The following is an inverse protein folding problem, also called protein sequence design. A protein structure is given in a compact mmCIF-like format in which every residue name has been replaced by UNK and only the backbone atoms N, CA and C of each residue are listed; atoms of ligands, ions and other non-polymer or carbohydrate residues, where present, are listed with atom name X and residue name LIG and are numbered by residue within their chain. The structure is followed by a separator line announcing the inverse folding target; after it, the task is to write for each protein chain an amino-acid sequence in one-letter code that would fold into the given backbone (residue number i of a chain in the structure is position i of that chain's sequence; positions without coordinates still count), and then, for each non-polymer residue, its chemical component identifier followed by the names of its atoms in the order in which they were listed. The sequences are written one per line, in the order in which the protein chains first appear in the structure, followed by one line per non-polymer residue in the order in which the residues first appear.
data_IF_996575992172
#
_entry.id   IF_996575992172
#
_cell.length_a   1.000
_cell.length_b   1.000
_cell.length_c   1.000
_cell.angle_alpha   90.00
_cell.angle_beta   90.00
_cell.angle_gamma   90.00
#
_symmetry.space_group_name_H-M   'P 1'
#
loop_
_entity.id
_entity.type
_entity.pdbx_description
1 polymer ?
#
# COMPACT_ATOMS: atom_id res chain seq x y z
N UNK A 1 -12.35 23.42 -4.75
CA UNK A 1 -11.73 23.07 -5.83
C UNK A 1 -10.26 22.20 -4.61
N UNK A 2 -10.00 22.64 -4.32
CA UNK A 2 -8.72 22.37 -3.34
C UNK A 2 -8.66 20.79 -2.69
N UNK A 3 -9.95 20.65 -2.15
CA UNK A 3 -10.67 19.75 -1.24
C UNK A 3 -10.96 18.24 -2.31
N UNK A 4 -11.63 18.57 -3.34
CA UNK A 4 -11.66 17.81 -4.20
C UNK A 4 -10.88 16.83 -4.93
N UNK A 5 -9.64 17.82 -5.23
CA UNK A 5 -8.28 17.07 -5.86
C UNK A 5 -7.70 16.11 -4.33
N UNK A 6 -6.87 17.20 -3.21
CA UNK A 6 -7.24 16.00 -2.28
C UNK A 6 -7.47 14.77 -2.81
N UNK A 7 -9.05 14.74 -2.07
CA UNK A 7 -9.54 13.63 -1.78
C UNK A 7 -9.44 12.48 -3.39
N UNK A 8 -9.25 13.27 -4.14
CA UNK A 8 -8.98 11.92 -5.25
C UNK A 8 -7.96 12.05 -5.27
N UNK A 9 -6.87 12.73 -4.69
CA UNK A 9 -5.48 12.23 -4.71
C UNK A 9 -5.23 11.43 -3.90
N UNK A 10 -6.34 10.81 -2.61
CA UNK A 10 -6.04 10.17 -1.72
C UNK A 10 -6.90 9.17 -2.15
N UNK A 11 -8.19 9.04 -2.46
CA UNK A 11 -8.95 8.25 -2.85
C UNK A 11 -8.08 7.25 -3.94
N UNK A 12 -7.17 7.84 -5.01
CA UNK A 12 -6.43 7.07 -5.89
C UNK A 12 -5.15 6.05 -5.51
N UNK A 13 -4.70 7.22 -4.33
CA UNK A 13 -3.74 6.04 -3.64
C UNK A 13 -4.57 4.81 -2.65
N UNK A 14 -5.40 4.99 -1.84
CA UNK A 14 -6.41 3.95 -0.93
C UNK A 14 -6.85 2.85 -1.91
N UNK A 15 -6.92 2.99 -3.53
CA UNK A 15 -7.51 2.60 -4.42
C UNK A 15 -5.94 1.42 -4.97
N UNK A 16 -4.87 2.18 -5.18
CA UNK A 16 -3.45 1.17 -5.67
C UNK A 16 -3.66 0.66 -4.60
N UNK A 17 -3.51 0.95 -3.40
CA UNK A 17 -3.18 -0.10 -2.26
C UNK A 17 -4.56 -1.38 -1.67
N UNK A 18 -5.20 -1.06 -1.89
CA UNK A 18 -6.41 -1.92 -2.29
C UNK A 18 -6.08 -3.02 -3.68
N UNK A 19 -5.68 -2.56 -3.98
CA UNK A 19 -4.97 -3.61 -5.77
C UNK A 19 -4.16 -4.51 -4.94
N UNK A 20 -3.22 -4.18 -3.97
CA UNK A 20 -2.17 -5.45 -3.82
C UNK A 20 -2.57 -6.43 -3.19
N UNK A 21 -3.30 -6.10 -2.22
CA UNK A 21 -4.11 -7.03 -1.57
C UNK A 21 -5.07 -8.03 -2.17
N UNK A 22 -5.11 -7.85 -2.97
CA UNK A 22 -5.73 -8.61 -4.44
C UNK A 22 -5.19 -9.62 -5.09
N UNK A 23 -3.68 -9.18 -4.91
CA UNK A 23 -2.49 -9.90 -5.89
C UNK A 23 -2.58 -11.29 -5.60
N UNK A 24 -2.62 -11.74 -4.06
CA UNK A 24 -2.97 -13.34 -3.16
C UNK A 24 -4.02 -13.95 -3.51
N UNK A 25 -4.81 -13.11 -3.48
CA UNK A 25 -6.22 -13.40 -3.53
C UNK A 25 -7.05 -13.88 -5.19
N UNK A 26 -6.26 -13.92 -6.14
CA UNK A 26 -6.62 -13.58 -7.45
C UNK A 26 -7.25 -14.93 -7.70
N UNK A 27 -6.50 -16.40 -7.29
CA UNK A 27 -6.63 -17.53 -7.43
C UNK A 27 -7.86 -17.76 -6.86
N UNK A 28 -7.75 -17.67 -5.60
CA UNK A 28 -9.50 -17.84 -4.49
C UNK A 28 -10.50 -17.12 -5.58
N UNK A 29 -10.18 -15.50 -5.91
CA UNK A 29 -11.38 -15.01 -6.31
C UNK A 29 -11.72 -15.23 -7.68
N UNK A 30 -10.88 -16.28 -8.08
CA UNK A 30 -11.49 -16.60 -9.77
C UNK A 30 -12.12 -18.10 -9.25
N UNK A 31 -12.39 -18.61 -8.54
CA UNK A 31 -13.23 -19.87 -8.14
C UNK A 31 -13.93 -19.80 -7.33
N UNK A 32 -14.18 -18.34 -6.52
CA UNK A 32 -15.35 -17.91 -5.90
C UNK A 32 -16.46 -18.43 -6.36
N UNK A 33 -17.42 -18.63 -6.06
CA UNK A 33 -19.24 -18.59 -5.91
C UNK A 33 -20.13 -17.65 -5.05
N UNK A 34 -20.55 -16.48 -5.47
CA UNK A 34 -20.68 -15.97 -7.21
C UNK A 34 -19.26 -15.87 -7.51
N UNK A 35 -19.09 -15.54 -8.68
CA UNK A 35 -17.30 -15.06 -9.35
C UNK A 35 -17.22 -14.00 -8.64
N UNK A 36 -16.06 -13.56 -8.24
CA UNK A 36 -15.75 -12.43 -7.80
C UNK A 36 -14.82 -11.88 -9.38
N UNK A 37 -15.40 -10.03 -9.51
CA UNK A 37 -14.58 -9.35 -10.61
C UNK A 37 -13.79 -8.92 -9.99
N UNK A 38 -13.06 -9.00 -9.31
CA UNK A 38 -11.60 -8.03 -8.65
C UNK A 38 -10.88 -7.47 -10.15
N UNK A 39 -9.93 -6.53 -9.72
CA UNK A 39 -9.24 -5.47 -11.06
C UNK A 39 -8.00 -6.60 -11.39
N UNK A 40 -7.69 -7.67 -10.35
CA UNK A 40 -6.67 -8.59 -10.40
C UNK A 40 -7.14 -9.83 -11.46
N UNK A 41 -8.68 -10.08 -11.14
CA UNK A 41 -8.93 -11.25 -11.34
C UNK A 41 -9.50 -11.02 -12.84
N UNK A 42 -9.85 -9.48 -13.18
CA UNK A 42 -10.08 -8.90 -14.69
C UNK A 42 -8.87 -8.41 -15.73
N UNK A 43 -7.83 -8.03 -14.81
CA UNK A 43 -7.00 -7.51 -15.77
C UNK A 43 -5.13 -8.50 -15.98
N UNK A 44 -5.63 -9.51 -14.64
CA UNK A 44 -4.42 -10.46 -14.69
C UNK A 44 -3.29 -9.75 -14.01
N UNK A 45 -2.41 -10.03 -13.06
CA UNK A 45 -1.66 -9.27 -12.29
C UNK A 45 -0.52 -8.93 -12.35
N UNK A 46 0.03 -9.00 -13.85
CA UNK A 46 0.97 -8.09 -14.12
C UNK A 46 0.44 -6.54 -14.97
N UNK A 47 -0.84 -6.51 -15.23
CA UNK A 47 -1.84 -5.34 -15.63
C UNK A 47 -2.18 -4.80 -14.37
N UNK A 48 -2.60 -5.48 -13.18
CA UNK A 48 -2.84 -4.81 -12.32
C UNK A 48 -2.05 -4.18 -11.32
N UNK A 49 -0.55 -4.27 -11.47
CA UNK A 49 0.56 -3.93 -11.17
C UNK A 49 0.60 -2.44 -11.76
N UNK A 50 0.39 -2.66 -13.28
CA UNK A 50 0.26 -1.56 -14.05
C UNK A 50 -0.14 -0.57 -13.31
N UNK A 51 -1.56 -1.31 -13.35
CA UNK A 51 -2.89 -0.41 -12.81
C UNK A 51 -2.44 0.54 -11.54
N UNK A 52 -2.57 -0.32 -10.37
CA UNK A 52 -1.92 0.24 -9.35
C UNK A 52 -0.98 1.13 -9.26
N UNK A 53 0.14 0.99 -9.89
CA UNK A 53 1.28 1.98 -10.35
C UNK A 53 0.54 3.38 -10.76
N UNK A 54 -0.10 2.91 -11.62
CA UNK A 54 -0.30 4.35 -12.35
C UNK A 54 -1.70 5.21 -11.73
N UNK A 55 -2.60 4.73 -10.86
CA UNK A 55 -3.35 5.30 -10.14
C UNK A 55 -2.43 5.99 -8.78
N UNK A 56 -1.24 5.31 -7.92
CA UNK A 56 -0.46 5.64 -7.31
C UNK A 56 0.40 7.14 -7.92
N UNK A 57 0.99 7.02 -8.77
CA UNK A 57 1.65 8.02 -9.78
C UNK A 57 0.31 8.98 -9.55
N UNK A 58 -0.91 8.72 -10.35
CA UNK A 58 -1.59 9.59 -10.20
C UNK A 58 -1.95 11.10 -9.00
N UNK A 59 -1.93 10.02 -8.03
CA UNK A 59 -2.20 10.47 -6.78
C UNK A 59 -1.08 11.00 -5.95
N UNK A 60 -0.06 10.87 -7.02
CA UNK A 60 1.26 11.58 -6.57
C UNK A 60 1.57 13.16 -7.07
N UNK A 61 1.30 12.66 -8.15
CA UNK A 61 0.82 13.79 -9.49
C UNK A 61 -0.11 15.24 -9.04
N UNK A 62 -0.85 14.86 -8.40
CA UNK A 62 -2.39 15.37 -7.80
C UNK A 62 -1.82 16.44 -6.76
N UNK A 63 -0.91 15.32 -5.69
CA UNK A 63 -0.26 16.30 -4.24
C UNK A 63 0.62 16.77 -4.49
N UNK A 64 1.28 16.56 -5.14
CA UNK A 64 3.08 17.48 -5.79
C UNK A 64 2.30 18.85 -6.59
N UNK A 65 1.34 18.79 -7.43
CA UNK A 65 0.56 20.00 -7.68
C UNK A 65 0.02 20.95 -7.01
N UNK A 66 -0.97 20.26 -5.96
CA UNK A 66 -1.50 21.08 -4.95
C UNK A 66 -0.09 21.58 -3.68
N UNK A 67 0.93 20.47 -3.85
CA UNK A 67 1.98 21.35 -3.10
C UNK A 67 2.58 22.84 -3.60
N UNK A 68 2.55 22.73 -5.15
CA UNK A 68 2.95 23.51 -5.51
C UNK A 68 2.10 25.15 -5.43
N UNK A 69 0.51 24.27 -5.81
CA UNK A 69 -0.27 25.68 -6.34
C UNK A 69 -0.69 26.47 -5.10
N UNK A 70 -0.78 25.27 -3.92
CA UNK A 70 -1.97 25.55 -2.39
C UNK A 70 -1.04 25.69 -1.23
N UNK A 71 -0.43 24.43 -1.18
CA UNK A 71 0.56 24.71 0.09
C UNK A 71 1.68 23.59 0.40
N UNK A 72 2.79 24.35 0.63
CA UNK A 72 3.85 23.15 0.16
C UNK A 72 4.07 21.96 1.38
N UNK A 73 3.08 21.67 2.25
CA UNK A 73 2.91 20.72 3.14
C UNK A 73 2.12 19.31 2.36
N UNK A 74 1.80 19.58 1.22
CA UNK A 74 1.45 18.47 0.37
C UNK A 74 2.59 17.96 -1.31
N UNK A 75 3.22 18.75 -0.77
CA UNK A 75 4.83 18.22 -1.30
C UNK A 75 5.09 17.03 -0.68
N UNK A 76 4.96 16.99 0.86
CA UNK A 76 5.77 15.65 1.59
C UNK A 76 4.80 14.53 0.89
N UNK A 77 3.36 14.61 1.54
CA UNK A 77 2.53 13.40 0.78
C UNK A 77 2.81 13.21 -0.77
N UNK A 78 3.05 14.30 -1.63
CA UNK A 78 3.68 13.66 -3.30
C UNK A 78 4.39 13.16 -3.21
N UNK A 79 5.66 13.69 -2.39
CA UNK A 79 7.42 12.40 -2.38
C UNK A 79 6.70 11.13 -1.46
N UNK A 80 6.35 10.87 -0.92
CA UNK A 80 5.62 9.64 0.13
C UNK A 80 5.08 9.03 -0.90
N UNK A 81 3.79 9.63 -1.34
CA UNK A 81 3.06 8.72 -2.28
C UNK A 81 3.81 8.32 -3.77
N UNK A 82 4.70 9.39 -3.99
CA UNK A 82 5.76 8.91 -5.59
C UNK A 82 6.36 7.49 -5.28
N UNK A 83 7.09 7.56 -4.11
CA UNK A 83 7.71 6.53 -3.49
C UNK A 83 7.07 5.13 -3.56
N UNK A 84 5.58 4.99 -3.24
CA UNK A 84 4.48 3.80 -2.95
C UNK A 84 4.32 3.43 -4.38
N UNK A 85 4.14 4.46 -5.44
CA UNK A 85 4.58 4.27 -6.77
C UNK A 85 5.41 3.33 -7.20
N UNK A 86 6.31 4.02 -6.84
CA UNK A 86 7.59 3.28 -7.19
C UNK A 86 7.75 1.64 -6.90
N UNK A 87 7.12 1.29 -5.43
CA UNK A 87 7.23 0.16 -4.73
C UNK A 87 6.19 -0.62 -5.34
N UNK A 88 4.76 0.04 -5.96
CA UNK A 88 4.04 -0.91 -7.06
C UNK A 88 4.72 -1.68 -8.45
N UNK A 89 5.27 -0.67 -9.21
CA UNK A 89 6.38 -0.81 -10.24
C UNK A 89 7.15 -1.85 -9.86
N UNK A 90 7.52 -1.92 -8.88
CA UNK A 90 9.10 -3.39 -8.71
C UNK A 90 8.24 -4.49 -7.88
N UNK A 91 7.32 -4.83 -7.96
CA UNK A 91 6.56 -5.46 -7.07
C UNK A 91 6.49 -6.62 -8.35
N UNK A 92 6.58 -7.66 -7.64
CA UNK A 92 6.54 -8.96 -8.34
C UNK A 92 5.16 -9.26 -7.75
N UNK A 93 4.10 -9.58 -8.54
CA UNK A 93 3.10 -10.12 -8.08
C UNK A 93 2.77 -11.89 -7.77
N UNK A 94 3.98 -12.35 -8.17
CA UNK A 94 3.65 -14.14 -7.50
C UNK A 94 4.71 -14.42 -6.78
N UNK A 95 5.51 -13.69 -6.10
CA UNK A 95 6.10 -13.54 -4.94
C UNK A 95 5.61 -13.39 -3.68
N UNK A 96 4.71 -14.21 -3.00
CA UNK A 96 4.05 -14.10 -1.60
C UNK A 96 4.86 -12.94 -0.62
N UNK A 97 6.15 -13.24 -0.25
CA UNK A 97 6.97 -12.67 0.12
C UNK A 97 7.20 -11.48 -0.01
N UNK A 98 7.68 -11.06 -1.48
CA UNK A 98 7.12 -9.28 -1.90
C UNK A 98 6.14 -9.21 -1.13
N UNK A 99 4.69 -9.26 -1.91
CA UNK A 99 3.58 -8.88 -2.10
C UNK A 99 3.44 -8.83 -0.63
N UNK A 100 3.79 -9.56 0.37
CA UNK A 100 3.39 -8.82 1.98
C UNK A 100 4.30 -7.62 2.29
N UNK A 101 5.22 -7.71 2.09
CA UNK A 101 6.16 -6.72 2.50
C UNK A 101 5.99 -5.38 1.61
N UNK A 102 5.38 -5.77 0.60
CA UNK A 102 5.28 -4.19 0.18
C UNK A 102 4.02 -3.81 -0.15
N UNK A 103 3.24 -4.45 0.53
CA UNK A 103 1.74 -3.91 1.01
C UNK A 103 1.57 -3.24 2.28
N UNK A 104 2.57 -3.91 2.75
CA UNK A 104 2.76 -3.11 4.46
C UNK A 104 3.56 -1.77 4.79
N UNK A 105 4.64 -1.74 3.09
CA UNK A 105 5.54 -0.57 2.72
C UNK A 105 4.69 -0.05 2.38
N UNK A 106 3.61 0.25 1.72
CA UNK A 106 2.28 1.28 0.60
C UNK A 106 1.71 1.53 2.04
N UNK A 107 0.46 1.00 3.25
CA UNK A 107 0.04 0.87 3.82
C UNK A 107 1.00 2.08 4.77
N UNK A 108 1.94 2.42 5.22
CA UNK A 108 3.05 2.97 6.09
C UNK A 108 3.35 3.84 5.83
N UNK A 109 3.71 3.83 4.89
CA UNK A 109 3.90 5.08 3.50
C UNK A 109 2.52 5.66 3.49
N UNK A 110 1.16 5.59 2.88
CA UNK A 110 0.18 6.20 3.02
C UNK A 110 -0.41 6.48 4.23
N UNK A 111 -0.23 6.10 5.59
CA UNK A 111 -0.13 6.47 6.71
C UNK A 111 0.22 7.24 7.13
N UNK A 112 2.02 7.50 7.13
CA UNK A 112 2.56 9.17 6.93
C UNK A 112 2.36 10.17 6.09
N UNK A 113 2.42 9.52 4.92
CA UNK A 113 1.91 10.93 3.68
C UNK A 113 0.70 11.30 4.57
N UNK A 114 -0.51 10.91 5.10
CA UNK A 114 -1.72 11.88 5.13
C UNK A 114 -1.76 12.50 6.51
N UNK A 115 -1.03 11.38 7.96
CA UNK A 115 -0.52 12.33 9.10
C UNK A 115 0.28 13.33 8.92
N UNK A 116 1.47 12.71 8.48
CA UNK A 116 2.46 14.04 8.12
C UNK A 116 1.88 15.00 7.52
N UNK A 117 1.36 15.58 6.36
CA UNK A 117 0.31 16.60 5.45
C UNK A 117 -0.73 17.33 6.58
N UNK A 118 -1.13 16.16 7.71
CA UNK A 118 -2.49 17.17 8.52
C UNK A 118 -1.40 17.85 9.33
N UNK A 119 -0.61 17.50 9.91
CA UNK A 119 0.32 18.18 11.45
C UNK A 119 0.80 19.33 10.77
N UNK A 120 1.24 19.34 8.85
CA UNK A 120 2.17 20.53 9.20
C UNK A 120 0.39 21.35 8.53
N UNK A 121 -0.03 20.87 8.05
CA UNK A 121 -1.46 22.02 8.03
C UNK A 121 -2.25 22.47 8.99
N UNK A 122 -2.50 21.53 10.02
CA UNK A 122 -3.35 21.71 11.27
C UNK A 122 -2.14 21.25 12.66
N UNK A 123 -0.77 21.95 13.23
CA UNK A 123 -0.11 21.50 13.93
C UNK A 123 -0.34 21.55 15.41
N UNK A 124 -1.66 21.84 15.43
CA UNK A 124 -2.95 21.23 17.13
C UNK A 124 -2.98 20.42 17.01
N UNK A 125 -2.90 19.56 16.13
CA UNK A 125 -2.91 17.56 15.60
C UNK A 125 -2.03 17.17 16.38
N UNK A 126 -0.70 18.07 16.57
CA UNK A 126 0.20 17.15 16.91
C UNK A 126 0.87 15.98 18.41
N UNK A 127 -0.37 16.59 19.39
CA UNK A 127 -0.63 15.65 20.39
C UNK A 127 -1.70 14.38 20.37
N UNK A 128 -2.21 14.29 19.00
CA UNK A 128 -2.52 13.17 18.71
C UNK A 128 -1.68 11.92 17.44
N UNK A 129 -0.46 12.03 17.23
CA UNK A 129 0.71 11.48 16.89
C UNK A 129 0.67 10.19 18.29
N UNK A 130 1.22 10.46 19.15
CA UNK A 130 1.65 9.63 20.39
C UNK A 130 0.54 8.49 20.17
N UNK A 131 -0.95 9.03 20.47
CA UNK A 131 -2.21 8.12 20.53
C UNK A 131 -2.34 7.32 19.34
N UNK A 132 -1.97 7.79 18.04
CA UNK A 132 -1.69 7.14 16.84
C UNK A 132 -0.89 6.01 16.90
N UNK A 133 0.60 6.16 17.27
CA UNK A 133 1.74 5.30 17.11
C UNK A 133 0.94 4.40 17.99
N UNK A 134 0.19 4.44 19.67
CA UNK A 134 -0.31 3.16 20.43
C UNK A 134 -1.40 2.73 19.92
N UNK A 135 -2.23 3.10 19.01
CA UNK A 135 -3.00 2.63 18.35
C UNK A 135 -2.70 1.54 16.66
N UNK A 136 -1.61 2.33 16.55
CA UNK A 136 -0.80 1.38 15.52
C UNK A 136 -0.20 0.18 16.09
N UNK A 137 0.66 0.40 17.13
CA UNK A 137 1.16 -0.55 17.90
C UNK A 137 0.25 -1.48 18.35
N UNK A 138 -0.85 -1.48 18.77
CA UNK A 138 -1.86 -2.16 19.65
C UNK A 138 -2.28 -3.10 18.45
N UNK A 139 -2.51 -2.60 17.42
CA UNK A 139 -3.12 -2.92 15.95
C UNK A 139 -2.04 -4.11 15.39
N UNK A 140 -0.52 -3.67 15.41
CA UNK A 140 0.49 -4.46 14.92
C UNK A 140 0.02 -6.03 15.82
N UNK A 141 0.29 -5.45 17.39
CA UNK A 141 0.15 -6.34 18.46
C UNK A 141 -0.68 -7.66 18.04
N UNK A 142 -1.90 -7.25 17.98
CA UNK A 142 -3.22 -7.91 17.30
C UNK A 142 -2.93 -8.64 16.26
N UNK A 143 -2.52 -7.96 15.28
CA UNK A 143 -2.21 -8.65 13.86
C UNK A 143 -1.08 -9.51 13.31
N UNK A 144 -0.29 -9.50 14.50
CA UNK A 144 1.18 -9.98 14.46
C UNK A 144 0.83 -12.03 14.36
N UNK A 145 1.67 -12.42 13.49
CA UNK A 145 1.17 -13.73 13.25
C UNK A 145 1.58 -14.42 14.49
N UNK A 146 0.87 -15.69 14.94
CA UNK A 146 1.69 -16.35 15.85
C UNK A 146 3.17 -16.19 15.98
N UNK A 147 4.38 -16.69 17.00
CA UNK A 147 5.70 -16.97 16.91
C UNK A 147 6.31 -18.31 16.40
N UNK A 148 5.17 -19.04 16.27
CA UNK A 148 5.27 -20.46 15.77
C UNK A 148 4.86 -19.92 14.32
N UNK A 149 4.44 -19.85 13.90
CA UNK A 149 3.62 -19.53 12.97
C UNK A 149 5.14 -18.71 11.77
N UNK A 150 5.16 -17.70 12.80
CA UNK A 150 6.60 -16.84 12.03
C UNK A 150 7.56 -17.89 11.93
N UNK A 151 7.64 -18.70 12.91
CA UNK A 151 9.06 -19.71 12.50
C UNK A 151 8.77 -20.70 11.44
N UNK A 152 7.77 -21.29 11.33
CA UNK A 152 7.28 -21.94 10.47
C UNK A 152 7.53 -21.03 8.73
N UNK A 153 7.47 -20.21 8.82
CA UNK A 153 7.24 -19.46 7.20
C UNK A 153 8.77 -18.91 7.26
N UNK A 154 10.54 -18.98 8.31
CA UNK A 154 11.52 -18.36 8.24
C UNK A 154 12.38 -20.05 7.49
N UNK A 155 11.39 -21.15 7.37
CA UNK A 155 11.95 -22.48 7.72
C UNK A 155 11.08 -23.02 6.71
N UNK A 156 10.32 -22.83 5.58
CA UNK A 156 9.31 -23.60 4.60
C UNK A 156 10.60 -24.34 3.31
N UNK A 157 10.76 -25.44 3.46
CA UNK A 157 11.40 -26.66 2.62
C UNK A 157 11.54 -26.10 1.00
N UNK A 158 10.09 -25.27 0.50
CA UNK A 158 10.01 -25.30 -0.89
C UNK A 158 11.20 -24.29 -1.75
N UNK A 159 11.79 -23.56 -0.63
CA UNK A 159 12.64 -22.46 -1.24
C UNK A 159 13.85 -23.36 -1.56
N UNK A 160 14.25 -24.26 -0.70
CA UNK A 160 15.95 -25.09 -0.60
C UNK A 160 15.79 -26.31 -1.87
N UNK A 161 14.43 -26.73 -2.07
CA UNK A 161 14.63 -27.53 -3.45
C UNK A 161 14.53 -26.98 -4.62
N UNK A 162 14.24 -26.04 -5.34
CA UNK A 162 14.23 -25.08 -6.51
C UNK A 162 15.51 -23.96 -6.74
N UNK A 163 16.27 -24.54 -5.17
CA UNK A 163 17.44 -23.56 -5.51
C UNK A 163 18.93 -24.79 -5.66
N UNK A 164 18.23 -26.11 -5.31
CA UNK A 164 19.36 -27.52 -5.59
C UNK A 164 19.36 -27.80 -7.38
N UNK A 165 18.07 -27.52 -7.93
CA UNK A 165 17.99 -27.73 -9.33
C UNK A 165 18.50 -26.82 -10.34
N UNK A 166 19.38 -25.73 -9.58
CA UNK A 166 20.22 -25.34 -10.92
C UNK A 166 21.55 -25.17 -10.91
#
# INVERSE_FOLDING_TARGET
MTAIVALSAHALVCTAMLVVHHYLDAGADRTAVPKKRTTVVALGPRLAVAYATILAAAGAGLYLMLGLVVHPAFLVAGFITAAAAVLHRRLDPTDLKAVTRNELRVIQLGIGAGLSTAIILAPVLWPLLPLAVVGYLAHLAAVAPPADLARAWRGSPLMSARARTK
#
